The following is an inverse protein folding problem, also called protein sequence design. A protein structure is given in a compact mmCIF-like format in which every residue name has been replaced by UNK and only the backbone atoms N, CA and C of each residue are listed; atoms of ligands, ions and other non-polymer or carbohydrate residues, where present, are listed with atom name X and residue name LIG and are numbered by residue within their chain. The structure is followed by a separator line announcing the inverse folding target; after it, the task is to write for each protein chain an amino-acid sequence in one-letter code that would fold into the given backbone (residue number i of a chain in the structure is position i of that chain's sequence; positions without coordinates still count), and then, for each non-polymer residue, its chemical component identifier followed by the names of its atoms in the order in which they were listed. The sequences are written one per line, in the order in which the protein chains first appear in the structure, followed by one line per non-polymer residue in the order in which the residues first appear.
data_IF_327539899759
#
_entry.id   IF_327539899759
#
_cell.length_a   1.000
_cell.length_b   1.000
_cell.length_c   1.000
_cell.angle_alpha   90.00
_cell.angle_beta   90.00
_cell.angle_gamma   90.00
#
_symmetry.space_group_name_H-M   'P 1'
#
loop_
_entity.id
_entity.type
_entity.pdbx_description
1 polymer ?
#
# COMPACT_ATOMS: atom_id res chain seq x y z
N UNK A 1 10.79 -4.01 -8.87
CA UNK A 1 9.88 -2.88 -9.04
C UNK A 1 9.85 -2.28 -7.44
N UNK A 2 10.19 -2.37 -5.76
CA UNK A 2 10.46 -1.48 -4.91
C UNK A 2 10.91 -0.37 -5.34
N UNK A 3 12.04 -0.37 -5.85
CA UNK A 3 12.41 1.29 -5.49
C UNK A 3 11.96 2.15 -6.80
N UNK A 4 11.26 1.45 -7.96
CA UNK A 4 10.32 2.51 -8.16
C UNK A 4 9.14 2.85 -7.59
N UNK A 5 8.11 1.92 -6.47
CA UNK A 5 7.36 2.29 -5.19
C UNK A 5 7.59 3.22 -4.61
N UNK A 6 9.08 3.23 -4.52
CA UNK A 6 9.97 4.53 -2.94
C UNK A 6 9.97 5.26 -3.50
N UNK A 7 10.30 5.79 -4.81
CA UNK A 7 10.21 7.38 -5.97
C UNK A 7 8.96 7.27 -6.14
N UNK A 8 7.85 6.95 -6.49
CA UNK A 8 6.75 7.14 -6.17
C UNK A 8 6.36 7.74 -4.49
N UNK A 9 5.96 7.18 -3.72
CA UNK A 9 6.50 7.81 -2.16
C UNK A 9 6.81 8.90 -1.78
N UNK A 10 8.27 9.02 -3.03
CA UNK A 10 9.14 10.02 -2.45
C UNK A 10 8.11 11.20 -3.03
N UNK A 11 7.53 11.34 -4.25
CA UNK A 11 7.31 12.41 -4.96
C UNK A 11 6.01 12.60 -3.98
N UNK A 12 4.82 11.93 -3.91
CA UNK A 12 4.03 11.89 -2.89
C UNK A 12 4.34 13.19 -1.79
N UNK A 13 5.27 12.85 -0.84
CA UNK A 13 5.91 13.45 0.16
C UNK A 13 6.55 14.63 0.11
N UNK A 14 6.84 14.97 -0.89
CA UNK A 14 7.27 16.12 -1.70
C UNK A 14 6.31 16.98 -2.40
N UNK A 15 5.83 16.47 -2.78
CA UNK A 15 4.24 17.19 -3.31
C UNK A 15 3.07 17.20 -1.90
N UNK A 16 3.46 17.01 -0.21
CA UNK A 16 2.59 17.34 0.59
C UNK A 16 1.34 16.11 0.36
N UNK A 17 0.99 15.26 -0.45
CA UNK A 17 0.04 14.72 -0.87
C UNK A 17 0.10 13.53 0.22
N UNK A 18 1.19 12.97 0.74
CA UNK A 18 1.86 12.03 1.66
C UNK A 18 2.04 12.91 2.60
N UNK A 19 1.76 12.56 4.19
CA UNK A 19 2.54 13.49 5.44
C UNK A 19 3.87 12.51 5.25
N UNK A 20 4.80 13.07 5.63
CA UNK A 20 6.14 12.81 6.30
C UNK A 20 6.87 11.56 6.90
N UNK A 21 6.91 10.30 5.98
CA UNK A 21 7.18 9.14 6.54
C UNK A 21 8.34 8.36 5.71
N UNK A 22 8.95 7.41 6.45
CA UNK A 22 9.72 6.65 5.88
C UNK A 22 9.47 5.81 4.50
N UNK A 23 9.57 6.07 3.45
CA UNK A 23 9.19 5.61 2.29
C UNK A 23 9.48 4.37 1.79
N UNK A 24 10.77 3.73 2.68
CA UNK A 24 11.27 2.63 2.82
C UNK A 24 10.10 1.61 3.47
N UNK A 25 9.61 1.75 4.16
CA UNK A 25 9.32 0.91 5.32
C UNK A 25 7.38 0.97 4.62
N UNK A 26 7.30 2.46 4.02
CA UNK A 26 5.66 2.41 3.39
C UNK A 26 5.83 0.90 1.97
N UNK A 27 6.67 1.20 1.30
CA UNK A 27 7.23 0.51 0.16
C UNK A 27 6.87 -0.81 0.70
N UNK A 28 7.81 -1.26 1.82
CA UNK A 28 7.84 -3.03 2.06
C UNK A 28 6.23 -3.39 2.89
N UNK A 29 5.67 -2.03 3.15
CA UNK A 29 4.13 -2.41 3.43
C UNK A 29 2.89 -3.14 2.20
N UNK A 30 3.35 -2.06 1.43
CA UNK A 30 2.57 -2.53 -0.12
C UNK A 30 2.90 -3.64 -0.43
N UNK A 31 4.20 -4.32 -0.41
CA UNK A 31 4.58 -5.71 -0.67
C UNK A 31 3.92 -6.65 0.04
N UNK A 32 4.22 -6.36 1.53
CA UNK A 32 3.74 -7.29 2.27
C UNK A 32 2.17 -7.45 2.42
N UNK A 33 1.54 -6.66 1.83
CA UNK A 33 -0.12 -6.72 1.42
C UNK A 33 -0.19 -7.35 0.39
N UNK A 34 0.38 -7.24 -0.77
CA UNK A 34 0.41 -7.91 -2.30
C UNK A 34 0.75 -9.19 -2.03
N UNK A 35 1.53 -9.73 -1.45
CA UNK A 35 2.52 -10.81 -1.43
C UNK A 35 1.61 -11.81 -0.34
N UNK A 36 1.27 -11.22 1.00
CA UNK A 36 -0.06 -11.84 1.78
C UNK A 36 -0.93 -12.18 1.13
N UNK A 37 -2.10 -11.37 0.38
CA UNK A 37 -2.94 -11.70 -0.58
C UNK A 37 -3.03 -12.56 -1.44
N UNK A 38 -1.59 -12.50 -1.92
CA UNK A 38 -1.57 -14.13 -2.65
C UNK A 38 -1.45 -15.61 -2.49
N UNK A 39 -0.82 -15.23 -1.06
CA UNK A 39 -0.32 -16.65 -0.23
C UNK A 39 -1.80 -17.01 0.34
N UNK A 40 -2.92 -15.73 0.50
CA UNK A 40 -4.56 -16.26 1.40
C UNK A 40 -5.39 -16.92 -0.01
N UNK A 41 -4.78 -16.48 -1.16
CA UNK A 41 -5.78 -16.85 -2.14
C UNK A 41 -5.31 -18.12 -3.18
N UNK A 42 -3.61 -18.23 -2.52
CA UNK A 42 -3.59 -19.54 -2.74
C UNK A 42 -4.00 -20.79 -2.09
N UNK A 43 -3.95 -20.38 -0.97
CA UNK A 43 -4.66 -21.05 0.32
C UNK A 43 -5.94 -21.29 0.25
N UNK A 44 -6.93 -20.29 0.03
CA UNK A 44 -8.15 -20.66 0.19
C UNK A 44 -8.76 -19.07 -1.29
N UNK A 45 -9.13 -19.77 -2.50
CA UNK A 45 -9.40 -18.82 -3.39
C UNK A 45 -10.93 -18.53 -2.96
N UNK A 46 -11.61 -19.58 -2.87
CA UNK A 46 -13.32 -18.96 -2.46
C UNK A 46 -13.39 -18.26 -1.41
N UNK A 47 -12.81 -18.45 -0.44
CA UNK A 47 -13.03 -17.15 0.49
C UNK A 47 -12.27 -16.03 0.19
N UNK A 48 -10.90 -16.08 -0.44
CA UNK A 48 -10.51 -14.50 -0.85
C UNK A 48 -10.65 -13.79 -1.97
N UNK A 49 -11.60 -13.41 -1.52
CA UNK A 49 -12.06 -11.99 -2.70
C UNK A 49 -10.64 -11.08 -2.83
N UNK A 50 -9.71 -11.52 -4.35
CA UNK A 50 -9.05 -10.59 -4.10
C UNK A 50 -8.56 -9.05 -4.44
N UNK A 51 -9.62 -8.76 -5.43
CA UNK A 51 -9.91 -7.79 -6.22
C UNK A 51 -10.41 -6.58 -4.99
N UNK A 52 -11.73 -6.80 -3.77
CA UNK A 52 -12.10 -6.21 -2.85
C UNK A 52 -11.05 -6.32 -1.87
N UNK A 53 -10.32 -7.02 -1.25
CA UNK A 53 -9.53 -7.34 -0.04
C UNK A 53 -8.08 -6.39 -0.42
N UNK A 54 -7.78 -6.44 -1.96
CA UNK A 54 -6.83 -5.32 -2.34
C UNK A 54 -7.15 -3.96 -2.41
N UNK A 55 -8.11 -3.57 -3.07
CA UNK A 55 -8.56 -2.17 -3.09
C UNK A 55 -8.97 -1.88 -1.64
N UNK A 56 -9.34 -2.54 -0.47
CA UNK A 56 -9.33 -2.41 0.76
C UNK A 56 -8.61 -2.06 1.45
N UNK A 57 -6.88 -2.98 1.40
CA UNK A 57 -5.75 -2.51 1.82
C UNK A 57 -5.50 -1.28 1.81
N UNK A 58 -5.16 -1.23 -0.50
CA UNK A 58 -4.32 -0.11 -0.73
C UNK A 58 -5.36 1.47 -0.08
N UNK A 59 -6.62 1.08 -0.13
CA UNK A 59 -7.41 2.55 0.63
C UNK A 59 -6.91 2.76 1.73
N UNK A 60 -7.11 1.89 2.55
CA UNK A 60 -6.53 1.98 4.29
C UNK A 60 -5.54 2.77 4.45
N UNK A 61 -4.33 1.86 3.85
CA UNK A 61 -3.07 2.46 3.75
C UNK A 61 -2.83 3.88 3.47
N UNK A 62 -3.77 4.33 2.08
CA UNK A 62 -3.00 5.49 1.57
C UNK A 62 -4.02 6.62 2.39
N UNK A 63 -4.99 6.00 3.08
CA UNK A 63 -6.05 6.99 3.73
C UNK A 63 -4.87 7.18 5.26
N UNK A 64 -4.25 6.20 5.92
CA UNK A 64 -3.23 6.19 6.47
C UNK A 64 -2.05 7.16 6.13
N UNK A 65 -1.68 7.58 5.07
CA UNK A 65 -0.33 8.17 4.62
C UNK A 65 -0.81 9.76 3.96
N UNK A 66 -1.97 9.87 3.74
CA UNK A 66 -2.50 11.38 3.62
C UNK A 66 -2.61 12.00 4.17
N UNK A 67 -2.05 13.64 3.90
CA UNK A 67 -1.89 14.35 5.23
C UNK A 67 -3.39 14.87 5.48
N UNK A 68 -3.49 14.49 6.75
CA UNK A 68 -4.98 15.68 7.34
C UNK A 68 -5.48 16.94 6.22
N UNK A 69 -6.30 16.90 5.96
CA UNK A 69 -6.43 18.16 5.16
C UNK A 69 -7.50 19.32 6.07
N UNK A 70 -6.77 20.08 6.34
CA UNK A 70 -7.47 21.17 7.50
C UNK A 70 -8.55 21.90 6.80
#
# INVERSE_FOLDING_TARGET
YHERLVELLKQGVESAEFRAVNVHDVASAILAIYEGLALLWTVDPEKTTWGETNQTAIRLLVNGLRTESN
#
